data_IF_243130688549
#
_entry.id   IF_243130688549
#
_cell.length_a   1.000
_cell.length_b   1.000
_cell.length_c   1.000
_cell.angle_alpha   90.00
_cell.angle_beta   90.00
_cell.angle_gamma   90.00
#
_symmetry.space_group_name_H-M   'P 1'
#
loop_
_entity.id
_entity.type
_entity.pdbx_description
1 polymer ?
#
# COMPACT_ATOMS: atom_id res chain seq x y z
N UNK A 1 67.38 -20.26 -42.48
CA UNK A 1 67.45 -19.76 -43.81
C UNK A 1 66.94 -18.33 -43.98
N UNK A 2 67.85 -17.77 -43.44
CA UNK A 2 69.06 -17.04 -44.40
C UNK A 2 68.35 -16.46 -45.89
N UNK A 3 68.08 -15.11 -46.10
CA UNK A 3 68.76 -14.49 -47.32
C UNK A 3 69.19 -13.27 -46.73
N UNK A 4 70.41 -12.78 -46.41
CA UNK A 4 71.28 -11.55 -46.19
C UNK A 4 71.20 -11.39 -48.14
N UNK A 5 71.17 -10.20 -48.36
CA UNK A 5 71.71 -9.11 -49.57
C UNK A 5 71.72 -7.63 -49.62
N UNK A 6 72.56 -6.67 -49.49
CA UNK A 6 73.67 -6.44 -48.97
C UNK A 6 74.17 -4.58 -48.59
N UNK A 7 74.73 -4.44 -47.92
CA UNK A 7 74.63 -3.14 -47.83
C UNK A 7 75.92 -2.17 -48.53
N UNK A 8 75.59 -1.21 -49.46
CA UNK A 8 76.81 -0.79 -49.98
C UNK A 8 76.32 0.87 -49.34
N UNK A 9 77.11 1.38 -48.79
CA UNK A 9 76.97 3.15 -48.37
C UNK A 9 78.10 3.55 -49.20
N UNK A 10 77.88 4.80 -49.76
CA UNK A 10 78.77 5.51 -50.52
C UNK A 10 77.87 7.13 -50.78
N UNK A 11 77.74 7.65 -49.60
CA UNK A 11 78.14 9.12 -49.48
C UNK A 11 77.94 9.97 -50.54
N UNK A 12 77.11 11.23 -50.46
CA UNK A 12 77.24 12.46 -50.98
C UNK A 12 76.64 12.74 -52.77
N UNK A 13 75.50 13.02 -52.84
CA UNK A 13 75.09 14.45 -53.82
C UNK A 13 74.12 15.15 -52.77
N UNK A 14 74.37 16.40 -52.49
CA UNK A 14 73.21 17.16 -51.96
C UNK A 14 73.15 18.09 -53.33
N UNK A 15 71.29 17.97 -53.17
CA UNK A 15 70.75 18.53 -54.87
C UNK A 15 69.31 18.89 -53.62
N UNK A 16 68.87 19.52 -53.46
CA UNK A 16 68.04 20.91 -53.43
C UNK A 16 66.24 19.57 -53.33
N UNK A 17 65.74 19.21 -52.70
CA UNK A 17 64.34 19.15 -52.70
C UNK A 17 63.84 19.60 -51.59
N UNK A 18 63.19 20.86 -51.66
CA UNK A 18 62.33 21.72 -50.69
C UNK A 18 61.14 20.70 -49.56
N UNK A 19 62.00 20.65 -48.46
CA UNK A 19 60.71 20.38 -47.43
C UNK A 19 59.26 21.13 -47.49
N UNK A 20 58.87 20.58 -48.41
CA UNK A 20 57.38 21.61 -47.72
C UNK A 20 56.43 21.07 -46.67
N UNK A 21 57.51 21.46 -45.35
CA UNK A 21 56.24 21.22 -44.72
C UNK A 21 55.39 22.95 -44.65
N UNK A 22 53.77 22.06 -45.41
CA UNK A 22 52.59 22.98 -44.79
C UNK A 22 51.38 22.46 -44.74
N UNK A 23 51.48 22.18 -43.26
CA UNK A 23 49.94 22.30 -42.59
C UNK A 23 48.79 22.59 -43.37
N UNK A 24 48.02 21.97 -43.58
CA UNK A 24 46.92 21.95 -44.28
C UNK A 24 45.51 22.51 -43.19
N UNK A 25 46.26 23.74 -42.69
CA UNK A 25 45.13 24.43 -42.10
C UNK A 25 44.62 25.23 -42.99
N UNK A 26 43.24 24.86 -43.68
CA UNK A 26 42.43 25.51 -44.34
C UNK A 26 42.04 26.66 -43.68
N UNK A 27 42.36 28.27 -44.42
CA UNK A 27 42.45 29.10 -43.80
C UNK A 27 40.97 29.71 -44.23
N UNK A 28 39.78 29.73 -43.50
CA UNK A 28 38.23 30.02 -43.44
C UNK A 28 38.59 31.81 -44.46
N UNK A 29 37.87 31.71 -45.02
CA UNK A 29 37.74 33.24 -45.59
C UNK A 29 37.19 34.39 -44.33
N UNK A 30 37.71 35.37 -44.55
CA UNK A 30 36.97 36.41 -43.34
C UNK A 30 35.34 36.76 -43.51
N UNK A 31 34.75 36.35 -45.01
CA UNK A 31 33.34 36.59 -45.49
C UNK A 31 32.84 35.37 -44.62
N UNK A 32 33.59 33.78 -44.78
CA UNK A 32 32.85 32.44 -44.23
C UNK A 32 32.56 32.87 -42.93
N UNK A 33 34.36 33.33 -42.41
CA UNK A 33 33.45 33.39 -40.67
C UNK A 33 32.25 34.62 -40.30
N UNK A 34 32.34 35.77 -41.15
CA UNK A 34 31.19 36.14 -40.92
C UNK A 34 29.54 36.07 -41.42
N UNK A 35 29.26 35.32 -42.57
CA UNK A 35 28.27 34.35 -42.38
C UNK A 35 27.88 33.04 -41.31
N UNK A 36 29.18 32.76 -40.73
CA UNK A 36 29.12 31.76 -39.83
C UNK A 36 28.47 32.69 -38.31
N UNK A 37 28.65 33.70 -37.90
CA UNK A 37 28.73 34.50 -37.34
C UNK A 37 27.36 34.71 -37.31
N UNK A 38 26.66 35.33 -38.24
CA UNK A 38 25.18 35.13 -38.41
C UNK A 38 24.38 33.92 -38.42
N UNK A 39 24.79 33.60 -38.57
CA UNK A 39 23.67 31.90 -38.97
C UNK A 39 23.74 31.54 -37.09
N UNK A 40 25.10 32.04 -36.50
CA UNK A 40 24.75 31.87 -34.71
C UNK A 40 24.32 32.57 -34.34
N UNK A 41 23.96 33.51 -34.97
CA UNK A 41 23.42 34.98 -33.99
C UNK A 41 21.42 34.57 -34.45
N UNK A 42 21.56 34.28 -35.30
CA UNK A 42 20.15 34.06 -35.74
C UNK A 42 19.66 32.75 -34.85
N UNK A 43 20.03 31.60 -34.70
CA UNK A 43 20.01 30.68 -34.33
C UNK A 43 19.78 30.60 -32.24
N UNK A 44 20.89 31.63 -31.84
CA UNK A 44 20.64 32.25 -30.86
C UNK A 44 19.59 33.10 -30.40
N UNK A 45 19.39 33.68 -31.11
CA UNK A 45 18.06 34.77 -31.38
C UNK A 45 16.93 33.59 -31.18
N UNK A 46 16.84 32.81 -32.02
CA UNK A 46 15.87 31.65 -31.81
C UNK A 46 15.74 31.03 -30.48
N UNK A 47 16.62 30.25 -30.00
CA UNK A 47 16.77 29.76 -28.61
C UNK A 47 16.19 31.03 -27.73
N UNK A 48 16.45 31.81 -27.22
CA UNK A 48 16.32 33.19 -26.91
C UNK A 48 14.89 33.16 -26.46
N UNK A 49 14.48 33.08 -27.65
CA UNK A 49 12.85 33.18 -27.80
C UNK A 49 11.94 32.22 -27.30
N UNK A 50 12.72 30.62 -27.76
CA UNK A 50 12.08 29.70 -27.03
C UNK A 50 12.49 29.49 -25.66
N UNK A 51 13.36 29.88 -25.03
CA UNK A 51 13.76 30.16 -23.65
C UNK A 51 12.62 31.15 -22.69
N UNK A 52 12.49 32.52 -23.28
CA UNK A 52 11.07 33.46 -22.70
C UNK A 52 9.94 32.50 -23.00
N UNK A 53 9.68 31.79 -24.18
CA UNK A 53 8.35 31.27 -23.78
C UNK A 53 8.51 29.90 -22.67
N UNK A 54 9.09 29.13 -22.34
CA UNK A 54 9.50 28.12 -21.46
C UNK A 54 9.32 28.89 -19.95
N UNK A 55 10.07 29.86 -19.72
CA UNK A 55 9.98 31.12 -18.42
C UNK A 55 8.43 31.16 -18.74
N UNK A 56 7.75 31.86 -19.74
CA UNK A 56 6.64 32.61 -19.36
C UNK A 56 5.36 30.96 -18.97
N UNK A 57 5.72 29.96 -19.51
CA UNK A 57 5.00 29.00 -19.03
C UNK A 57 5.26 28.03 -17.52
N UNK A 58 6.44 28.05 -17.09
CA UNK A 58 6.91 27.87 -16.21
C UNK A 58 6.45 28.62 -14.67
N UNK A 59 6.52 29.90 -15.38
CA UNK A 59 5.58 31.17 -14.23
C UNK A 59 4.13 30.36 -14.12
N UNK A 60 3.32 30.60 -14.82
CA UNK A 60 1.71 30.28 -15.21
C UNK A 60 1.48 28.94 -14.21
N UNK A 61 2.48 27.67 -14.65
CA UNK A 61 2.51 26.68 -13.57
C UNK A 61 2.95 26.35 -12.37
N UNK A 62 3.85 27.91 -11.89
CA UNK A 62 3.74 28.19 -10.36
C UNK A 62 2.97 29.04 -10.05
N UNK A 63 2.21 29.76 -10.56
CA UNK A 63 1.08 30.34 -10.38
C UNK A 63 -0.44 29.50 -9.61
N UNK A 64 -0.59 28.10 -10.63
CA UNK A 64 -1.71 27.14 -10.91
C UNK A 64 -0.80 26.32 -9.69
N UNK A 65 0.56 25.70 -9.01
CA UNK A 65 0.94 25.19 -8.12
C UNK A 65 0.39 25.79 -7.01
N UNK A 66 0.66 27.33 -6.66
CA UNK A 66 0.30 27.93 -5.63
C UNK A 66 -1.02 28.31 -5.02
N UNK A 67 -2.17 28.38 -5.99
CA UNK A 67 -3.07 28.47 -5.88
C UNK A 67 -3.99 26.56 -5.31
N UNK A 68 -2.87 25.84 -6.12
CA UNK A 68 -3.72 24.48 -5.64
C UNK A 68 -2.97 24.17 -4.01
N UNK A 69 -2.10 24.92 -3.77
CA UNK A 69 -1.11 24.73 -2.57
C UNK A 69 -2.24 25.49 -1.11
N UNK A 70 -2.88 26.42 -1.82
CA UNK A 70 -3.85 27.33 -0.54
C UNK A 70 -5.16 26.78 -0.71
N UNK A 71 -5.48 26.26 -1.54
CA UNK A 71 -6.69 25.00 -1.17
C UNK A 71 -6.38 24.18 -0.65
N UNK A 72 -5.07 22.97 -0.89
CA UNK A 72 -5.06 21.99 0.05
C UNK A 72 -4.87 22.41 1.73
N UNK A 73 -3.77 23.47 1.69
CA UNK A 73 -3.67 24.43 2.99
C UNK A 73 -5.16 24.53 3.69
N UNK A 74 -6.35 25.01 2.94
CA UNK A 74 -7.61 25.38 3.58
C UNK A 74 -8.69 24.24 3.84
N UNK A 75 -8.04 23.20 2.79
CA UNK A 75 -8.74 21.70 3.31
C UNK A 75 -8.30 20.68 4.55
N UNK A 76 -6.67 21.25 4.64
CA UNK A 76 -6.02 19.81 5.94
C UNK A 76 -6.91 21.19 6.61
N UNK A 77 -6.71 22.29 7.12
CA UNK A 77 -7.35 23.18 8.44
C UNK A 77 -8.56 22.57 8.88
N UNK A 78 -9.71 23.04 7.62
CA UNK A 78 -10.91 22.30 7.96
C UNK A 78 -10.80 20.76 8.41
N UNK A 79 -10.04 19.82 7.50
CA UNK A 79 -9.96 18.26 7.95
C UNK A 79 -9.56 18.67 9.87
N UNK A 80 -8.87 18.87 10.01
CA UNK A 80 -8.41 19.24 11.47
C UNK A 80 -8.99 19.51 12.44
N UNK A 81 -9.98 20.70 12.04
CA UNK A 81 -11.42 21.44 12.66
C UNK A 81 -12.03 20.35 13.16
N UNK A 82 -12.59 19.18 12.40
CA UNK A 82 -13.42 18.23 12.03
C UNK A 82 -12.86 16.82 12.97
N UNK A 83 -11.63 17.03 12.92
CA UNK A 83 -10.99 15.67 13.60
C UNK A 83 -11.39 15.80 15.35
N UNK A 84 -10.80 17.21 15.46
CA UNK A 84 -11.26 18.11 17.06
C UNK A 84 -12.50 18.01 17.57
N UNK A 85 -13.42 18.02 16.63
CA UNK A 85 -15.06 17.58 17.03
C UNK A 85 -14.74 16.92 17.39
N UNK A 86 -14.70 16.15 16.23
CA UNK A 86 -14.96 14.81 16.36
C UNK A 86 -14.70 14.02 18.17
N UNK A 87 -13.01 14.60 18.33
CA UNK A 87 -12.69 13.80 19.49
C UNK A 87 -13.40 14.84 20.75
N UNK A 88 -13.87 15.66 21.37
CA UNK A 88 -14.75 16.34 21.60
C UNK A 88 -15.78 15.38 21.90
N UNK A 89 -16.49 15.07 20.66
CA UNK A 89 -17.91 14.39 20.52
C UNK A 89 -17.43 12.55 21.21
N UNK A 90 -16.61 12.01 21.06
CA UNK A 90 -16.29 10.81 21.57
C UNK A 90 -15.92 11.25 22.78
N UNK A 91 -15.14 12.02 23.90
CA UNK A 91 -14.95 12.43 24.59
C UNK A 91 -16.17 12.88 25.55
N UNK A 92 -17.47 12.98 24.92
CA UNK A 92 -18.51 13.36 25.87
C UNK A 92 -19.26 12.12 25.54
N UNK A 93 -19.23 11.48 24.51
CA UNK A 93 -19.78 9.78 24.34
C UNK A 93 -18.96 9.07 25.09
N UNK A 94 -18.03 8.98 25.44
CA UNK A 94 -17.26 8.37 26.67
C UNK A 94 -17.68 8.30 28.23
N UNK A 95 -17.75 9.84 28.58
CA UNK A 95 -18.33 10.29 29.72
C UNK A 95 -19.75 9.77 30.07
N UNK A 96 -20.72 9.59 28.48
CA UNK A 96 -21.84 9.38 28.33
C UNK A 96 -21.82 7.50 28.92
N UNK A 97 -21.44 7.18 28.73
CA UNK A 97 -21.12 5.60 28.64
C UNK A 97 -20.41 5.17 29.38
N UNK A 98 -19.44 5.66 30.32
CA UNK A 98 -19.17 5.58 32.17
C UNK A 98 -19.97 5.65 32.88
N UNK A 99 -21.35 6.48 32.34
CA UNK A 99 -22.46 6.77 33.52
C UNK A 99 -23.23 6.08 33.27
N UNK A 100 -23.87 5.60 32.11
CA UNK A 100 -24.79 4.49 31.90
C UNK A 100 -24.17 3.16 32.08
N UNK A 101 -22.80 2.82 32.18
CA UNK A 101 -22.20 1.70 32.97
C UNK A 101 -22.26 1.87 34.14
N UNK A 102 -22.02 2.97 34.98
CA UNK A 102 -22.50 2.79 36.28
C UNK A 102 -24.03 2.75 36.90
N UNK A 103 -24.78 3.43 35.81
CA UNK A 103 -26.11 3.20 36.16
C UNK A 103 -26.59 1.37 36.13
N UNK A 104 -26.28 1.31 34.91
CA UNK A 104 -26.55 -0.31 34.90
C UNK A 104 -25.67 -1.22 35.68
N UNK A 105 -24.44 -0.91 36.44
CA UNK A 105 -24.54 -1.79 37.82
C UNK A 105 -24.93 -1.11 39.08
N UNK A 106 -25.21 -0.46 39.10
CA UNK A 106 -26.02 -0.14 40.68
C UNK A 106 -27.77 -0.74 39.99
N UNK A 107 -27.97 -0.87 39.02
CA UNK A 107 -29.71 -1.36 38.66
C UNK A 107 -29.16 -3.09 39.00
N UNK A 108 -28.13 -3.27 38.54
CA UNK A 108 -27.72 -5.00 38.61
C UNK A 108 -27.48 -5.31 39.98
N UNK A 109 -26.81 -4.68 40.58
CA UNK A 109 -26.63 -4.67 42.18
C UNK A 109 -28.09 -4.54 43.07
N UNK A 110 -29.03 -3.90 42.70
CA UNK A 110 -30.16 -3.60 43.10
C UNK A 110 -31.04 -4.58 42.55
N UNK A 111 -30.73 -5.36 41.47
CA UNK A 111 -31.74 -6.54 40.73
C UNK A 111 -31.32 -7.96 42.21
N UNK A 112 -30.01 -7.87 42.37
CA UNK A 112 -29.53 -9.05 43.22
C UNK A 112 -30.10 -8.97 44.71
N UNK A 113 -30.83 -8.08 44.72
CA UNK A 113 -31.62 -7.81 46.57
C UNK A 113 -33.33 -8.32 46.39
N UNK A 114 -33.83 -8.77 45.06
CA UNK A 114 -35.20 -9.33 44.88
C UNK A 114 -35.18 -10.35 44.80
N UNK A 115 -35.15 -10.75 45.37
CA UNK A 115 -36.11 -13.16 44.85
C UNK A 115 -36.99 -12.86 44.31
N UNK A 116 -36.39 -13.22 42.91
CA UNK A 116 -37.90 -13.01 41.85
C UNK A 116 -37.76 -13.79 40.80
N UNK A 117 -37.99 -15.22 40.41
CA UNK A 117 -37.43 -16.18 40.15
C UNK A 117 -37.02 -16.18 38.30
N UNK A 118 -35.62 -16.75 38.33
CA UNK A 118 -34.99 -16.73 37.72
C UNK A 118 -35.30 -17.68 36.23
N UNK A 119 -35.92 -17.27 35.26
CA UNK A 119 -36.26 -18.55 34.53
C UNK A 119 -35.79 -17.57 32.70
N UNK A 120 -36.86 -16.09 32.68
CA UNK A 120 -36.69 -15.67 31.49
C UNK A 120 -36.58 -14.32 30.92
N UNK A 121 -35.48 -13.85 31.45
CA UNK A 121 -34.52 -12.60 31.55
C UNK A 121 -32.88 -12.88 31.25
N UNK A 122 -32.81 -14.02 31.25
CA UNK A 122 -31.10 -14.55 31.22
C UNK A 122 -30.90 -14.91 29.95
N UNK A 123 -31.74 -15.12 29.25
CA UNK A 123 -31.59 -15.75 27.58
C UNK A 123 -31.46 -14.82 26.90
N UNK A 124 -31.57 -13.55 26.52
CA UNK A 124 -31.37 -12.12 26.04
C UNK A 124 -29.78 -11.70 26.45
N UNK A 125 -29.61 -11.74 27.69
CA UNK A 125 -28.29 -10.86 28.22
C UNK A 125 -27.17 -11.88 28.01
N UNK A 126 -27.50 -13.49 28.11
CA UNK A 126 -26.60 -14.42 27.38
C UNK A 126 -25.89 -15.15 26.64
N UNK A 127 -26.81 -14.58 25.31
CA UNK A 127 -26.74 -15.27 24.00
C UNK A 127 -25.61 -14.36 23.18
N UNK A 128 -24.68 -14.30 23.61
CA UNK A 128 -23.85 -13.86 22.22
C UNK A 128 -23.35 -15.15 21.26
N UNK A 129 -24.29 -14.67 20.40
CA UNK A 129 -23.60 -15.84 19.48
C UNK A 129 -22.25 -16.00 18.65
N UNK A 130 -22.16 -17.06 18.07
CA UNK A 130 -20.63 -17.79 17.61
C UNK A 130 -20.20 -17.03 16.86
N UNK A 131 -21.35 -17.02 15.72
CA UNK A 131 -20.77 -16.17 14.28
C UNK A 131 -21.89 -14.85 13.83
N UNK A 132 -21.58 -14.33 13.00
CA UNK A 132 -22.39 -13.40 11.98
C UNK A 132 -23.25 -14.01 11.60
N UNK A 133 -23.11 -15.35 10.76
CA UNK A 133 -24.27 -15.92 10.17
C UNK A 133 -25.17 -16.37 11.13
N UNK A 134 -25.27 -16.73 12.51
CA UNK A 134 -26.17 -17.05 13.98
C UNK A 134 -26.57 -15.77 13.94
N UNK A 135 -26.19 -14.79 13.73
CA UNK A 135 -26.96 -13.72 14.09
C UNK A 135 -27.72 -13.03 13.26
N UNK A 136 -27.55 -13.62 11.72
CA UNK A 136 -28.36 -13.50 10.67
C UNK A 136 -29.60 -14.23 10.47
N UNK A 137 -29.37 -15.38 10.31
CA UNK A 137 -30.11 -16.62 10.73
C UNK A 137 -31.15 -16.47 12.09
N UNK A 138 -31.17 -15.71 13.18
CA UNK A 138 -31.53 -15.33 14.33
C UNK A 138 -32.65 -14.42 13.46
N UNK A 139 -31.85 -13.24 13.41
CA UNK A 139 -32.59 -12.01 12.95
C UNK A 139 -32.22 -11.41 11.88
N UNK A 140 -32.58 -11.80 10.50
CA UNK A 140 -32.46 -11.12 9.53
C UNK A 140 -33.19 -9.95 9.33
N UNK A 141 -33.58 -9.22 10.06
CA UNK A 141 -33.67 -7.96 10.23
C UNK A 141 -32.60 -6.87 10.04
N UNK A 142 -31.73 -7.52 10.99
CA UNK A 142 -30.09 -6.57 11.57
C UNK A 142 -30.23 -6.07 10.41
N UNK A 143 -28.83 -5.07 10.32
CA UNK A 143 -28.21 -4.20 9.40
C UNK A 143 -26.75 -4.76 9.72
N UNK A 144 -25.91 -5.07 8.05
CA UNK A 144 -24.41 -4.71 8.10
C UNK A 144 -23.81 -4.08 9.61
N UNK A 145 -23.06 -4.16 9.70
CA UNK A 145 -22.44 -3.30 10.74
C UNK A 145 -21.69 -4.48 12.16
N UNK A 146 -20.94 -3.56 12.78
CA UNK A 146 -19.76 -4.12 14.18
C UNK A 146 -20.80 -4.59 15.49
N UNK A 147 -20.56 -5.75 15.51
CA UNK A 147 -20.92 -6.82 16.58
C UNK A 147 -20.11 -7.45 17.37
N UNK A 148 -20.44 -8.38 18.42
CA UNK A 148 -19.78 -9.07 19.62
C UNK A 148 -20.32 -10.30 19.08
N UNK A 149 -19.39 -11.32 18.82
CA UNK A 149 -19.32 -12.91 18.42
C UNK A 149 -18.09 -13.83 19.48
N UNK A 150 -19.21 -14.89 19.93
CA UNK A 150 -18.02 -15.77 20.78
C UNK A 150 -17.57 -16.37 20.45
N UNK A 151 -16.62 -16.88 19.26
CA UNK A 151 -16.63 -18.05 18.30
C UNK A 151 -16.45 -19.26 19.34
N UNK A 152 -15.16 -19.41 20.14
CA UNK A 152 -14.95 -20.23 21.05
C UNK A 152 -16.32 -20.67 22.13
N UNK A 153 -16.85 -19.60 22.38
CA UNK A 153 -18.13 -19.70 23.08
C UNK A 153 -18.05 -19.25 24.35
N UNK A 154 -18.82 -18.58 25.00
CA UNK A 154 -19.52 -18.00 26.11
C UNK A 154 -18.80 -19.12 27.35
N UNK A 155 -18.00 -18.86 28.78
CA UNK A 155 -17.37 -19.17 29.29
C UNK A 155 -16.07 -20.10 29.09
N UNK A 156 -15.82 -20.57 27.50
CA UNK A 156 -15.09 -21.39 26.94
C UNK A 156 -13.69 -20.55 26.89
N UNK A 157 -12.13 -20.48 26.99
CA UNK A 157 -11.15 -19.78 26.49
C UNK A 157 -11.17 -18.30 26.94
N UNK A 158 -10.77 -17.82 25.62
CA UNK A 158 -11.21 -15.80 25.81
C UNK A 158 -11.94 -15.43 25.45
N UNK A 159 -12.39 -14.01 25.96
CA UNK A 159 -13.76 -12.74 25.29
C UNK A 159 -13.96 -13.14 24.32
N UNK A 160 -15.49 -12.68 23.94
CA UNK A 160 -15.76 -12.69 22.86
C UNK A 160 -15.28 -11.38 22.09
N UNK A 161 -14.95 -11.42 20.80
CA UNK A 161 -14.28 -10.74 20.14
C UNK A 161 -15.21 -9.59 19.22
N UNK A 162 -14.78 -8.77 18.91
CA UNK A 162 -15.65 -7.28 18.39
C UNK A 162 -15.60 -7.24 16.51
N UNK A 163 -16.42 -7.68 16.03
CA UNK A 163 -15.68 -7.83 14.04
C UNK A 163 -16.91 -7.08 13.60
N UNK A 164 -16.78 -7.11 12.49
CA UNK A 164 -17.92 -6.42 10.92
C UNK A 164 -18.54 -7.75 10.66
N UNK A 165 -20.04 -7.66 10.73
CA UNK A 165 -20.71 -8.83 10.62
C UNK A 165 -21.57 -8.00 9.17
N UNK A 166 -21.55 -8.13 7.68
CA UNK A 166 -22.20 -7.77 7.17
C UNK A 166 -23.46 -9.25 6.88
N UNK A 167 -25.01 -8.58 7.58
CA UNK A 167 -25.74 -9.37 7.52
C UNK A 167 -26.35 -9.50 6.04
N UNK A 168 -26.21 -9.48 4.80
CA UNK A 168 -26.62 -9.44 3.58
C UNK A 168 -25.80 -10.81 3.32
N UNK A 169 -24.88 -11.56 4.02
CA UNK A 169 -24.47 -12.79 3.76
C UNK A 169 -23.97 -13.27 4.88
N UNK A 170 -23.74 -13.21 5.53
CA UNK A 170 -23.68 -13.96 6.70
C UNK A 170 -22.47 -13.44 7.63
N UNK A 171 -21.70 -13.16 6.42
CA UNK A 171 -20.05 -12.88 6.84
C UNK A 171 -19.37 -12.41 7.58
N UNK A 172 -18.86 -12.99 8.51
CA UNK A 172 -17.52 -12.40 9.70
C UNK A 172 -16.09 -11.56 9.21
N UNK A 173 -15.83 -10.64 9.46
CA UNK A 173 -15.02 -9.56 8.80
C UNK A 173 -14.41 -9.35 9.94
N UNK A 174 -12.56 -9.71 10.35
CA UNK A 174 -12.16 -9.48 11.43
C UNK A 174 -11.03 -8.08 11.18
N UNK A 175 -11.22 -7.12 12.33
CA UNK A 175 -10.96 -5.97 12.26
C UNK A 175 -9.15 -6.16 12.44
N UNK A 176 -8.18 -5.21 11.85
CA UNK A 176 -6.64 -5.48 11.77
C UNK A 176 -6.32 -3.98 11.98
N UNK A 177 -4.69 -3.87 12.32
CA UNK A 177 -4.30 -2.18 12.21
C UNK A 177 -3.02 -1.99 10.59
N UNK A 178 -3.80 -2.70 9.62
CA UNK A 178 -3.40 -1.92 8.59
C UNK A 178 -4.37 -2.17 7.71
N UNK A 179 -5.35 -1.78 8.12
CA UNK A 179 -6.66 -1.51 6.87
C UNK A 179 -6.44 0.10 5.74
N UNK A 180 -5.83 0.79 6.69
CA UNK A 180 -5.68 2.18 6.15
C UNK A 180 -4.35 1.94 4.90
N UNK A 181 -4.25 3.23 3.51
CA UNK A 181 -2.94 2.41 2.87
C UNK A 181 -1.87 3.16 3.10
N UNK A 182 -0.77 2.37 3.31
CA UNK A 182 0.56 2.60 4.28
C UNK A 182 1.51 2.88 3.21
N UNK A 183 2.66 3.90 2.93
CA UNK A 183 3.67 3.59 2.21
C UNK A 183 4.75 2.75 2.55
N UNK A 184 5.37 1.59 2.00
CA UNK A 184 5.68 1.24 2.19
C UNK A 184 7.40 1.20 1.77
N UNK A 185 7.88 2.41 1.18
CA UNK A 185 8.88 3.02 1.19
C UNK A 185 9.66 2.27 0.23
N UNK A 186 11.43 2.63 -0.08
CA UNK A 186 12.25 1.88 -1.11
C UNK A 186 12.51 0.59 -0.65
N UNK A 187 12.50 -0.49 -1.04
CA UNK A 187 13.09 -1.81 -0.67
C UNK A 187 13.39 -2.10 -2.17
N UNK A 188 14.93 -2.64 -1.88
CA UNK A 188 15.48 -3.46 -3.48
C UNK A 188 15.51 -4.52 -3.73
N UNK A 189 15.99 -5.34 -1.92
CA UNK A 189 16.41 -6.78 -1.92
C UNK A 189 15.09 -7.40 -1.83
N UNK A 190 14.92 -8.76 -2.42
CA UNK A 190 13.59 -9.79 -2.21
C UNK A 190 13.16 -10.11 -0.79
N UNK A 191 12.17 -9.80 -0.27
CA UNK A 191 12.08 -9.66 1.25
C UNK A 191 12.59 -8.74 2.24
N UNK A 192 12.86 -7.82 1.79
CA UNK A 192 13.46 -6.91 2.41
C UNK A 192 12.73 -5.59 3.19
N UNK A 193 10.88 -5.72 3.18
CA UNK A 193 9.96 -5.07 3.51
C UNK A 193 9.24 -6.59 4.25
N UNK A 194 8.85 -6.35 5.46
CA UNK A 194 8.29 -7.40 6.40
C UNK A 194 7.46 -6.46 7.55
N UNK A 195 5.98 -7.00 7.68
CA UNK A 195 5.53 -5.72 8.32
C UNK A 195 4.05 -7.15 9.20
N UNK A 196 4.20 -7.38 10.58
CA UNK A 196 3.54 -8.28 11.39
C UNK A 196 2.06 -7.61 11.16
N UNK A 197 1.27 -8.08 11.08
CA UNK A 197 -0.64 -7.60 10.80
C UNK A 197 -1.04 -8.10 12.15
N UNK A 198 -1.41 -7.19 12.76
CA UNK A 198 -2.79 -7.73 14.11
C UNK A 198 -3.86 -7.41 14.23
N UNK A 199 -4.35 -8.48 14.10
CA UNK A 199 -5.62 -8.75 14.49
C UNK A 199 -5.78 -8.09 15.34
N UNK A 200 -7.56 -7.33 15.94
CA UNK A 200 -8.28 -7.19 17.07
C UNK A 200 -8.92 -8.46 17.54
N UNK A 201 -8.17 -9.94 17.32
CA UNK A 201 -8.82 -10.76 17.96
C UNK A 201 -7.64 -12.21 18.48
N UNK A 202 -8.03 -13.02 19.47
CA UNK A 202 -6.86 -13.57 20.11
C UNK A 202 -6.92 -14.83 18.86
N UNK A 203 -5.77 -15.66 18.62
CA UNK A 203 -5.44 -16.48 17.74
C UNK A 203 -6.78 -17.71 17.80
N UNK A 204 -6.84 -17.97 19.58
CA UNK A 204 -7.37 -18.82 19.54
C UNK A 204 -9.62 -18.88 19.34
N UNK A 205 -9.98 -17.59 19.12
CA UNK A 205 -10.69 -16.95 18.83
C UNK A 205 -11.05 -17.23 17.29
N UNK A 206 -9.82 -16.39 16.90
CA UNK A 206 -9.97 -16.97 15.14
C UNK A 206 -9.71 -18.39 14.84
N UNK A 207 -8.89 -19.05 15.50
CA UNK A 207 -9.09 -20.69 15.33
C UNK A 207 -10.45 -21.53 14.89
N UNK A 208 -11.26 -20.74 16.06
CA UNK A 208 -12.59 -21.23 16.65
C UNK A 208 -13.38 -20.48 15.62
N UNK A 209 -13.64 -18.99 14.96
CA UNK A 209 -14.23 -19.10 14.26
C UNK A 209 -13.55 -19.64 12.52
N UNK A 210 -12.55 -20.10 12.04
CA UNK A 210 -12.23 -20.72 10.89
C UNK A 210 -12.49 -22.39 11.26
N UNK A 211 -12.93 -22.78 12.57
CA UNK A 211 -13.66 -24.18 12.41
C UNK A 211 -14.81 -24.02 12.20
N UNK A 212 -15.45 -22.54 12.85
CA UNK A 212 -16.88 -23.09 12.45
C UNK A 212 -17.67 -22.45 10.91
N UNK A 213 -16.56 -21.68 10.30
CA UNK A 213 -16.81 -21.54 8.53
C UNK A 213 -16.05 -22.30 7.29
N UNK A 214 -17.24 -22.14 6.52
CA UNK A 214 -17.15 -22.83 5.53
C UNK A 214 -16.21 -22.60 4.53
N UNK A 215 -15.59 -21.25 4.57
CA UNK A 215 -14.26 -20.60 3.74
C UNK A 215 -13.64 -19.36 4.48
N UNK A 216 -12.74 -19.00 3.97
CA UNK A 216 -11.93 -17.62 4.28
C UNK A 216 -11.15 -17.35 3.45
N UNK A 217 -11.35 -15.60 3.08
CA UNK A 217 -11.01 -14.71 2.17
C UNK A 217 -10.02 -13.82 3.12
N UNK A 218 -8.76 -13.62 1.83
CA UNK A 218 -8.30 -12.20 3.19
C UNK A 218 -7.36 -11.66 2.00
N UNK A 219 -7.63 -10.23 1.75
CA UNK A 219 -7.43 -9.75 0.18
C UNK A 219 -6.42 -8.58 0.86
N UNK A 220 -4.54 -8.33 0.01
CA UNK A 220 -4.00 -7.17 0.40
C UNK A 220 -4.32 -6.95 -1.25
N UNK A 221 -4.47 -5.48 -1.36
CA UNK A 221 -4.12 -4.65 -2.23
C UNK A 221 -2.50 -3.97 -2.05
N UNK A 222 -2.23 -3.80 -3.24
CA UNK A 222 -1.22 -3.15 -3.56
C UNK A 222 -0.78 -1.95 -4.52
N UNK A 223 -0.39 -0.81 -4.53
CA UNK A 223 -0.78 0.05 -5.82
C UNK A 223 0.84 0.73 -6.12
N UNK A 224 1.57 0.54 -7.12
CA UNK A 224 2.66 0.31 -7.56
C UNK A 224 2.89 0.98 -8.84
N UNK A 225 3.84 1.40 -8.78
CA UNK A 225 4.71 2.34 -9.83
C UNK A 225 6.39 1.84 -10.37
N UNK A 226 6.49 1.26 -11.45
CA UNK A 226 7.63 0.90 -11.71
C UNK A 226 8.11 -0.46 -11.22
N UNK A 227 7.18 -1.40 -10.69
CA UNK A 227 7.92 -2.25 -9.39
C UNK A 227 7.08 -3.66 -9.71
N UNK A 228 7.69 -4.42 -10.23
CA UNK A 228 7.28 -5.44 -11.11
C UNK A 228 7.46 -6.65 -10.03
N UNK A 229 6.82 -7.52 -9.50
CA UNK A 229 6.68 -8.72 -8.39
C UNK A 229 7.38 -9.57 -8.70
N UNK A 230 7.90 -9.69 -9.85
CA UNK A 230 9.14 -10.79 -10.45
C UNK A 230 10.20 -10.37 -11.82
N UNK A 231 10.99 -9.65 -11.79
CA UNK A 231 12.06 -9.60 -12.02
C UNK A 231 13.43 -10.08 -12.82
N UNK A 232 13.55 -11.09 -13.79
CA UNK A 232 14.68 -11.32 -14.15
C UNK A 232 14.68 -13.08 -13.74
N UNK A 233 13.01 -13.73 -12.95
CA UNK A 233 12.82 -15.28 -13.04
C UNK A 233 13.06 -14.84 -10.94
N UNK A 234 12.86 -13.71 -10.64
CA UNK A 234 13.05 -13.59 -9.00
C UNK A 234 12.32 -13.24 -8.83
N UNK A 235 11.11 -13.78 -8.01
CA UNK A 235 10.19 -13.25 -7.12
C UNK A 235 10.22 -12.45 -5.92
N UNK A 236 10.04 -11.16 -5.54
CA UNK A 236 10.27 -10.26 -4.68
C UNK A 236 8.65 -9.85 -4.22
N UNK A 237 8.40 -10.62 -3.89
CA UNK A 237 7.27 -11.14 -3.10
C UNK A 237 7.23 -12.39 -2.39
N UNK A 238 6.61 -12.93 -1.54
CA UNK A 238 6.73 -14.47 -0.66
C UNK A 238 5.51 -14.15 -0.17
N UNK A 239 4.25 -15.31 -0.18
CA UNK A 239 3.24 -15.69 0.58
C UNK A 239 2.90 -16.87 0.38
N UNK A 240 2.36 -17.69 1.55
CA UNK A 240 1.89 -19.14 1.34
C UNK A 240 0.56 -19.14 0.17
N UNK A 241 0.36 -18.28 -0.90
CA UNK A 241 -1.05 -17.96 -1.28
C UNK A 241 -1.55 -19.18 -2.17
N UNK A 242 -2.67 -19.75 -2.12
CA UNK A 242 -3.37 -20.90 -2.72
C UNK A 242 -4.14 -20.45 -4.17
N UNK A 243 -4.08 -20.01 -4.94
CA UNK A 243 -4.43 -19.94 -5.97
C UNK A 243 -5.21 -18.49 -6.09
N UNK A 244 -4.32 -17.50 -6.75
CA UNK A 244 -4.60 -16.39 -7.63
C UNK A 244 -4.19 -16.20 -9.00
N UNK A 245 -4.74 -15.55 -10.17
CA UNK A 245 -3.52 -15.46 -11.53
C UNK A 245 -3.28 -14.23 -11.05
N UNK A 246 -1.57 -14.47 -11.57
CA UNK A 246 -0.74 -13.48 -11.81
C UNK A 246 -1.11 -12.92 -13.20
N UNK A 247 -1.41 -11.35 -13.37
CA UNK A 247 -1.63 -10.62 -14.70
C UNK A 247 -0.42 -9.44 -14.33
N UNK A 248 0.89 -9.25 -14.96
CA UNK A 248 1.43 -8.26 -15.36
C UNK A 248 0.22 -7.43 -16.65
N UNK A 249 0.64 -6.23 -15.60
CA UNK A 249 0.08 -5.38 -16.53
C UNK A 249 0.82 -4.24 -16.19
N UNK A 250 1.67 -3.88 -17.60
CA UNK A 250 3.20 -3.20 -17.35
C UNK A 250 2.69 -1.41 -17.70
N UNK A 251 2.98 -0.87 -16.80
CA UNK A 251 2.87 0.91 -16.84
C UNK A 251 1.46 1.05 -16.34
N UNK A 252 0.59 0.76 -15.14
CA UNK A 252 -0.28 1.63 -14.80
C UNK A 252 -0.59 1.13 -13.45
N UNK A 253 -1.29 1.76 -12.49
CA UNK A 253 -1.32 1.12 -10.87
C UNK A 253 -2.02 0.15 -10.83
N UNK A 254 -0.99 -1.17 -10.60
CA UNK A 254 -2.03 -2.50 -10.42
C UNK A 254 -2.48 -2.89 -9.52
N UNK A 255 -3.78 -2.58 -8.94
CA UNK A 255 -4.23 -3.06 -7.92
C UNK A 255 -4.47 -4.90 -8.33
N UNK A 256 -3.67 -5.54 -7.15
CA UNK A 256 -3.72 -7.34 -7.23
C UNK A 256 -4.79 -7.67 -5.85
N UNK A 257 -5.67 -8.57 -5.96
CA UNK A 257 -6.45 -8.62 -4.80
C UNK A 257 -5.65 -10.50 -4.84
N UNK A 258 -4.91 -10.32 -3.50
CA UNK A 258 -4.64 -12.10 -3.27
C UNK A 258 -6.20 -12.13 -2.27
N UNK A 259 -6.17 -13.97 -2.10
CA UNK A 259 -7.50 -14.61 -1.57
C UNK A 259 -6.48 -15.95 -0.66
N UNK A 260 -6.56 -15.72 0.25
CA UNK A 260 -6.02 -16.93 1.29
C UNK A 260 -7.18 -17.87 1.77
N UNK A 261 -7.49 -19.11 1.05
CA UNK A 261 -7.78 -20.53 1.56
C UNK A 261 -9.19 -21.04 1.41
N UNK A 262 -9.18 -22.14 0.95
CA UNK A 262 -10.44 -22.73 0.87
C UNK A 262 -10.73 -23.83 2.27
N UNK A 263 -12.04 -24.02 2.19
CA UNK A 263 -12.37 -25.23 3.48
C UNK A 263 -11.52 -26.06 3.59
N UNK A 264 -11.17 -26.50 2.51
CA UNK A 264 -9.99 -27.93 2.76
C UNK A 264 -8.85 -28.08 3.51
N UNK A 265 -8.10 -26.60 3.54
CA UNK A 265 -6.85 -26.63 4.27
C UNK A 265 -6.94 -25.99 5.67
N UNK A 266 -7.81 -25.89 6.51
CA UNK A 266 -7.86 -25.26 7.68
C UNK A 266 -7.19 -25.61 8.87
N UNK A 267 -6.22 -27.13 8.81
CA UNK A 267 -4.91 -27.08 10.04
C UNK A 267 -4.17 -26.17 9.06
N UNK A 268 -3.44 -25.42 8.36
CA UNK A 268 -2.57 -24.60 8.12
C UNK A 268 -2.76 -23.40 7.74
N UNK A 269 -4.16 -23.00 7.90
CA UNK A 269 -4.54 -21.75 8.18
C UNK A 269 -4.17 -20.99 9.44
N UNK A 270 -3.94 -21.97 10.53
CA UNK A 270 -3.91 -21.04 12.19
C UNK A 270 -2.43 -21.10 12.05
N UNK A 271 -1.38 -20.95 11.48
CA UNK A 271 -0.07 -20.55 11.24
C UNK A 271 0.00 -19.18 10.25
N UNK A 272 -1.21 -18.80 9.44
CA UNK A 272 -1.20 -17.66 8.57
C UNK A 272 -1.66 -16.61 9.14
N UNK A 273 -2.85 -17.15 9.97
CA UNK A 273 -3.87 -16.55 10.72
C UNK A 273 -2.75 -15.55 12.00
N UNK A 274 -2.39 -15.99 12.52
CA UNK A 274 -1.48 -15.54 13.47
C UNK A 274 -0.15 -14.83 13.07
N UNK A 275 0.34 -14.83 11.91
CA UNK A 275 1.61 -14.62 11.30
C UNK A 275 1.44 -14.09 9.88
N UNK A 276 0.48 -13.41 9.43
CA UNK A 276 0.33 -12.80 7.58
C UNK A 276 1.68 -11.79 8.11
N UNK A 277 2.79 -12.47 7.73
CA UNK A 277 3.84 -11.89 6.87
C UNK A 277 3.41 -11.37 5.22
N UNK A 278 3.05 -9.78 5.44
CA UNK A 278 3.08 -9.57 4.14
C UNK A 278 4.51 -8.84 3.32
N UNK A 279 5.27 -9.62 3.07
CA UNK A 279 7.13 -9.17 2.23
C UNK A 279 6.13 -9.01 0.99
N UNK A 280 6.52 -7.48 0.71
CA UNK A 280 5.92 -6.99 -0.48
C UNK A 280 6.63 -5.59 -0.96
N UNK A 281 7.75 -5.24 -1.73
CA UNK A 281 8.53 -4.04 -2.04
C UNK A 281 7.32 -3.42 -3.57
N UNK A 282 7.44 -1.69 -3.17
CA UNK A 282 7.28 -0.95 -3.49
C UNK A 282 5.53 -0.14 -3.76
N UNK A 283 5.48 0.97 -2.58
CA UNK A 283 4.33 2.16 -2.41
C UNK A 283 2.94 1.18 -2.33
N UNK A 284 1.89 2.00 -1.44
CA UNK A 284 1.01 2.11 -0.68
C UNK A 284 0.38 0.43 -0.73
N UNK A 285 0.28 -0.22 0.61
CA UNK A 285 -0.51 -1.50 1.02
C UNK A 285 -1.58 -1.02 1.94
N UNK A 286 -2.64 -1.30 1.75
CA UNK A 286 -3.87 -1.85 2.44
C UNK A 286 -4.50 -3.14 2.45
N UNK A 287 -4.62 -4.34 3.27
CA UNK A 287 -5.31 -5.16 3.51
C UNK A 287 -6.75 -4.98 3.91
N UNK A 288 -7.18 -5.43 3.13
CA UNK A 288 -9.01 -5.95 3.44
C UNK A 288 -9.29 -6.76 4.21
N UNK A 289 -9.64 -6.90 4.99
CA UNK A 289 -9.99 -7.50 6.06
C UNK A 289 -10.23 -9.29 5.97
N UNK A 290 -10.18 -9.70 6.64
CA UNK A 290 -10.24 -11.31 6.73
C UNK A 290 -11.32 -11.93 6.65
N UNK A 291 -12.62 -12.01 5.71
CA UNK A 291 -13.78 -12.30 5.53
C UNK A 291 -14.18 -13.62 6.04
N UNK A 292 -14.98 -14.36 6.57
CA UNK A 292 -15.23 -15.65 7.31
C UNK A 292 -16.51 -15.97 6.80
N UNK A 293 -17.00 -17.14 5.83
CA UNK A 293 -18.17 -16.57 5.27
C UNK A 293 -18.48 -18.64 6.32
#
# INVERSE_FOLDING_TARGET
MICLSAIFIHICCISLLPWSTCSTGTTISLEDRLEQLTVNYIQFKEKLQLMEGKVTHLEIQVEKHNEMKVDLEAKYARMEFLLLKRDAEHKMLSEKVGRLELEIWKSASRLETTNVDADDRSALKNAILRTCLEIHETDPSLNSGMYWIDPDGIGVGDGAIYVYCDMTSGSTSIPHDSESPMDVGHCADPGCYSRPINYNATARQMTALAELSNECHQSIRYDCNFAPFEHSGIAYMAGGMTRVGMQNISGRVTTQTFTLANAASIKIASNLLTNATVILLRHYNYLTAVSLN
#
